data_IF_621840271468
#
_entry.id   IF_621840271468
#
_cell.length_a   1.000
_cell.length_b   1.000
_cell.length_c   1.000
_cell.angle_alpha   90.00
_cell.angle_beta   90.00
_cell.angle_gamma   90.00
#
_symmetry.space_group_name_H-M   'P 1'
#
loop_
_entity.id
_entity.type
_entity.pdbx_description
1 polymer ?
#
# COMPACT_ATOMS: atom_id res chain seq x y z
N UNK A 1 -6.86 -28.68 2.85
CA UNK A 1 -8.21 -28.28 2.48
C UNK A 1 -8.03 -26.68 2.37
N UNK A 2 -8.76 -26.76 1.59
CA UNK A 2 -8.62 -24.95 1.08
C UNK A 2 -9.81 -24.42 1.89
N UNK A 3 -9.71 -23.93 2.92
CA UNK A 3 -10.44 -23.03 3.95
C UNK A 3 -10.82 -21.65 2.81
N UNK A 4 -12.06 -21.22 2.32
CA UNK A 4 -12.43 -20.13 1.91
C UNK A 4 -12.40 -19.07 2.56
N UNK A 5 -11.73 -18.28 2.32
CA UNK A 5 -11.51 -17.04 3.64
C UNK A 5 -12.07 -16.20 3.07
N UNK A 6 -13.23 -15.68 3.69
CA UNK A 6 -14.40 -14.23 3.46
C UNK A 6 -13.72 -12.98 4.19
N UNK A 7 -12.73 -11.87 3.38
CA UNK A 7 -12.75 -11.00 4.38
C UNK A 7 -12.92 -9.59 3.57
N UNK A 8 -13.52 -8.46 4.52
CA UNK A 8 -13.24 -7.20 4.12
C UNK A 8 -12.30 -6.62 4.21
N UNK A 9 -11.87 -5.70 2.62
CA UNK A 9 -10.87 -4.79 3.18
C UNK A 9 -11.14 -3.28 3.11
N UNK A 10 -10.86 -2.92 4.11
CA UNK A 10 -10.58 -1.82 4.15
C UNK A 10 -9.62 -0.61 4.26
N UNK A 11 -9.60 0.38 3.56
CA UNK A 11 -8.27 0.76 2.65
C UNK A 11 -8.67 2.69 3.72
N UNK A 12 -7.63 3.26 4.21
CA UNK A 12 -7.40 4.54 4.37
C UNK A 12 -6.41 5.29 3.90
N UNK A 13 -5.81 6.61 3.57
CA UNK A 13 -5.11 7.34 3.43
C UNK A 13 -4.90 8.26 4.67
N UNK A 14 -3.35 8.01 4.69
CA UNK A 14 -2.31 8.60 5.76
C UNK A 14 -2.19 9.99 5.53
N UNK A 15 -2.36 11.68 5.95
CA UNK A 15 -1.92 12.67 5.40
C UNK A 15 -1.14 13.19 6.22
N UNK A 16 -1.24 12.65 7.27
CA UNK A 16 -0.31 12.96 8.67
C UNK A 16 0.58 11.94 9.31
N UNK A 17 1.96 11.65 8.82
CA UNK A 17 2.95 10.65 8.69
C UNK A 17 3.73 10.67 9.75
N UNK A 18 4.33 10.09 10.91
CA UNK A 18 5.09 9.71 11.84
C UNK A 18 6.00 8.79 12.19
N UNK A 19 6.99 8.55 12.56
CA UNK A 19 7.79 7.55 12.56
C UNK A 19 7.31 7.47 14.59
N UNK A 20 7.27 6.43 14.98
CA UNK A 20 7.23 5.85 15.93
C UNK A 20 9.28 6.07 16.69
N UNK A 21 9.42 6.61 17.68
CA UNK A 21 10.50 6.06 18.40
C UNK A 21 11.00 4.89 18.25
N UNK A 22 10.46 3.78 18.85
CA UNK A 22 10.48 2.67 19.03
C UNK A 22 10.58 1.88 17.56
N UNK A 23 10.46 2.14 16.60
CA UNK A 23 10.45 1.55 14.92
C UNK A 23 9.29 0.94 15.05
N UNK A 24 9.39 -0.15 14.48
CA UNK A 24 8.45 -0.96 14.09
C UNK A 24 8.11 -2.52 14.48
N UNK A 25 7.21 -2.40 14.61
CA UNK A 25 7.23 -4.00 15.81
C UNK A 25 6.45 -5.16 14.50
N UNK A 26 7.58 -5.63 13.96
CA UNK A 26 7.60 -6.75 12.85
C UNK A 26 7.28 -8.36 14.04
N UNK A 27 6.22 -9.02 12.87
CA UNK A 27 6.55 -10.56 14.05
C UNK A 27 7.43 -11.35 13.10
N UNK A 28 7.77 -12.28 13.96
CA UNK A 28 8.78 -13.66 13.81
C UNK A 28 8.17 -13.72 11.75
N UNK A 29 9.45 -13.72 10.85
CA UNK A 29 8.81 -14.08 8.95
C UNK A 29 8.40 -12.96 8.63
N UNK A 30 8.25 -11.55 9.19
CA UNK A 30 7.89 -10.56 8.23
C UNK A 30 9.15 -9.82 7.85
N UNK A 31 9.61 -9.67 6.69
CA UNK A 31 10.35 -8.86 6.00
C UNK A 31 9.87 -7.48 5.57
N UNK A 32 9.47 -6.69 5.86
CA UNK A 32 8.98 -5.26 5.52
C UNK A 32 10.10 -4.31 4.77
N UNK A 33 10.15 -3.80 4.01
CA UNK A 33 11.02 -2.71 3.70
C UNK A 33 10.52 -1.09 3.67
N UNK A 34 10.43 -0.43 5.08
CA UNK A 34 9.90 1.00 5.24
C UNK A 34 10.67 2.07 4.69
N UNK A 35 10.49 2.96 4.76
CA UNK A 35 11.21 4.37 4.83
C UNK A 35 11.49 4.48 2.91
N UNK A 36 10.94 4.07 1.73
CA UNK A 36 10.79 4.03 0.40
C UNK A 36 9.92 5.51 0.32
N UNK A 37 10.10 6.19 -0.34
CA UNK A 37 9.28 7.14 -0.65
C UNK A 37 9.42 6.99 -2.27
N UNK A 38 8.33 7.18 -3.20
CA UNK A 38 7.34 7.15 -3.79
C UNK A 38 6.85 8.64 -4.45
N UNK A 39 7.52 9.25 -5.58
CA UNK A 39 6.42 9.96 -6.53
C UNK A 39 5.53 9.36 -7.06
N UNK A 40 4.51 10.81 -7.07
CA UNK A 40 2.82 10.34 -7.81
C UNK A 40 3.40 9.56 -9.12
N UNK A 41 4.45 9.81 -10.00
CA UNK A 41 4.71 9.27 -11.39
C UNK A 41 5.19 8.00 -10.91
N UNK A 42 6.19 7.64 -10.20
CA UNK A 42 7.05 6.57 -9.93
C UNK A 42 5.74 5.93 -9.21
N UNK A 43 4.81 5.51 -8.62
CA UNK A 43 3.46 4.86 -8.15
C UNK A 43 2.82 4.57 -9.35
N UNK A 44 2.18 6.00 -9.97
CA UNK A 44 1.69 5.59 -11.18
C UNK A 44 2.42 4.46 -11.96
N UNK A 45 3.37 4.85 -12.63
CA UNK A 45 4.19 3.74 -13.44
C UNK A 45 3.94 2.18 -12.73
N UNK A 46 4.52 2.26 -11.07
CA UNK A 46 4.08 0.81 -10.27
C UNK A 46 2.65 0.30 -10.64
N UNK A 47 2.15 0.80 -10.69
CA UNK A 47 0.57 0.44 -10.96
C UNK A 47 0.27 -0.34 -12.28
N UNK A 48 0.52 0.81 -13.36
CA UNK A 48 0.58 0.35 -14.67
C UNK A 48 1.04 -0.66 -15.02
N UNK A 49 2.50 -1.01 -14.50
CA UNK A 49 3.26 -1.78 -15.14
C UNK A 49 3.52 -3.22 -14.37
N UNK A 50 2.26 -3.01 -13.22
CA UNK A 50 2.12 -4.73 -12.91
C UNK A 50 3.09 -4.76 -11.71
N UNK A 51 3.98 -3.98 -11.69
CA UNK A 51 4.65 -4.05 -10.37
C UNK A 51 3.54 -4.59 -8.70
N UNK A 52 2.80 -3.64 -8.97
CA UNK A 52 1.94 -4.28 -7.93
C UNK A 52 1.12 -5.01 -7.66
N UNK A 53 1.47 -6.21 -6.95
CA UNK A 53 0.87 -7.86 -6.68
C UNK A 53 -0.52 -8.05 -6.17
N UNK A 54 -1.11 -7.09 -5.36
CA UNK A 54 -2.28 -6.96 -4.79
C UNK A 54 -2.97 -5.83 -5.31
N UNK A 55 -3.67 -6.52 -6.77
CA UNK A 55 -4.39 -5.74 -7.54
C UNK A 55 -5.52 -4.84 -7.19
N UNK A 56 -6.40 -5.32 -5.80
CA UNK A 56 -7.37 -4.49 -5.27
C UNK A 56 -6.80 -3.31 -4.40
N UNK A 57 -5.47 -3.54 -4.25
CA UNK A 57 -5.18 -1.84 -4.04
C UNK A 57 -4.27 -1.01 -4.34
N UNK A 58 -3.98 -1.78 -5.79
CA UNK A 58 -3.35 -1.19 -7.05
C UNK A 58 -4.50 -0.17 -7.39
N UNK A 59 -5.42 -0.72 -7.76
CA UNK A 59 -6.58 0.15 -8.39
C UNK A 59 -7.43 1.29 -7.50
N UNK A 60 -7.39 0.55 -5.88
CA UNK A 60 -7.66 1.60 -4.72
C UNK A 60 -7.00 2.99 -4.66
N UNK A 61 -5.67 2.73 -4.93
CA UNK A 61 -4.82 3.69 -5.02
C UNK A 61 -4.69 4.79 -6.07
N UNK A 62 -4.82 3.81 -7.01
CA UNK A 62 -5.04 4.87 -8.47
C UNK A 62 -6.15 5.63 -8.73
N UNK A 63 -6.91 5.36 -8.17
CA UNK A 63 -8.57 6.15 -8.13
C UNK A 63 -8.64 7.45 -6.99
N UNK A 64 -7.62 7.04 -5.95
CA UNK A 64 -7.23 7.63 -4.79
C UNK A 64 -6.59 8.65 -5.40
N UNK A 65 -5.14 8.40 -6.11
CA UNK A 65 -3.87 9.51 -6.38
C UNK A 65 -4.90 10.20 -7.49
N UNK A 66 -5.25 9.75 -8.64
CA UNK A 66 -6.00 10.64 -9.86
C UNK A 66 -7.01 11.61 -9.34
N UNK A 67 -8.24 10.99 -8.17
CA UNK A 67 -8.87 11.97 -7.75
C UNK A 67 -8.26 13.32 -7.00
N UNK A 68 -6.99 13.44 -6.08
CA UNK A 68 -6.38 14.37 -5.46
C UNK A 68 -5.19 15.00 -6.22
N UNK A 69 -4.85 14.24 -7.36
CA UNK A 69 -3.78 15.21 -8.72
C UNK A 69 -4.20 15.95 -9.19
N UNK A 70 -6.16 16.69 -8.97
CA UNK A 70 -6.12 17.54 -9.64
C UNK A 70 -6.00 19.07 -9.78
#
# INVERSE_FOLDING_TARGET
MGATVEWDLFVFAVTDFSKRASGQELEEGEEIETDLWFSYEEVKQMILNGSMREERIALVLFRYLEYNHQ
#
